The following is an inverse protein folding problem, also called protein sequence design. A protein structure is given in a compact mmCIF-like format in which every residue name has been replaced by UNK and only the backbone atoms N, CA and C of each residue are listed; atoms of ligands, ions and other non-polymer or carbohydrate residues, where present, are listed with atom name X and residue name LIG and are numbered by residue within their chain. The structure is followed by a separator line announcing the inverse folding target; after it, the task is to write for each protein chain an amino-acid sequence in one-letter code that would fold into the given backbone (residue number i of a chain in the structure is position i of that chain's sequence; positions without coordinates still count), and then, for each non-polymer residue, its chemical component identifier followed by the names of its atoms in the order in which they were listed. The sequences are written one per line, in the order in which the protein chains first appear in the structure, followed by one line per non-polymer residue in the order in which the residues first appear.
data_IF_591532681228
#
_entry.id   IF_591532681228
#
_cell.length_a   1.000
_cell.length_b   1.000
_cell.length_c   1.000
_cell.angle_alpha   90.00
_cell.angle_beta   90.00
_cell.angle_gamma   90.00
#
_symmetry.space_group_name_H-M   'P 1'
#
loop_
_entity.id
_entity.type
_entity.pdbx_description
1 polymer ?
#
# COMPACT_ATOMS: atom_id res chain seq x y z
N UNK A 1 11.45 -6.50 37.61
CA UNK A 1 12.44 -7.22 38.27
C UNK A 1 12.10 -9.07 37.50
N UNK A 2 10.43 -9.15 37.09
CA UNK A 2 10.05 -10.40 36.98
C UNK A 2 10.15 -10.41 35.44
N UNK A 3 10.47 -9.87 34.78
CA UNK A 3 10.38 -10.22 33.62
C UNK A 3 12.71 -10.25 32.62
N UNK A 4 13.13 -10.26 33.41
CA UNK A 4 14.56 -10.30 33.53
C UNK A 4 14.89 -11.81 33.95
N UNK A 5 14.19 -12.59 34.94
CA UNK A 5 14.44 -14.34 35.14
C UNK A 5 14.25 -14.92 33.89
N UNK A 6 13.31 -14.85 32.74
CA UNK A 6 12.89 -15.73 32.03
C UNK A 6 13.65 -15.82 30.75
N UNK A 7 15.38 -15.70 30.85
CA UNK A 7 16.69 -15.67 30.05
C UNK A 7 17.23 -16.76 30.80
N UNK A 8 17.24 -17.06 31.82
CA UNK A 8 18.14 -17.88 32.79
C UNK A 8 18.00 -19.50 32.27
N UNK A 9 17.23 -19.81 31.88
CA UNK A 9 16.75 -21.06 31.44
C UNK A 9 16.28 -21.18 30.47
N UNK A 10 16.75 -21.20 29.51
CA UNK A 10 16.30 -21.49 27.96
C UNK A 10 17.15 -22.41 27.42
N UNK A 11 18.14 -23.47 27.98
CA UNK A 11 19.01 -24.20 26.77
C UNK A 11 18.18 -25.19 26.00
N UNK A 12 17.79 -24.82 24.84
CA UNK A 12 17.26 -25.35 23.70
C UNK A 12 18.77 -25.71 23.02
N UNK A 13 19.19 -27.07 23.42
CA UNK A 13 20.73 -27.35 23.00
C UNK A 13 20.41 -27.87 21.74
N UNK A 14 20.66 -27.05 20.68
CA UNK A 14 20.64 -27.47 19.73
C UNK A 14 21.78 -28.17 19.01
N UNK A 15 21.45 -29.55 19.15
CA UNK A 15 22.31 -30.43 18.81
C UNK A 15 23.00 -29.85 17.09
N UNK A 16 24.27 -30.02 17.24
CA UNK A 16 25.00 -29.48 16.12
C UNK A 16 25.25 -30.68 15.54
N UNK A 17 24.49 -31.26 14.76
CA UNK A 17 24.85 -32.40 14.20
C UNK A 17 25.86 -32.38 13.17
N UNK A 18 27.35 -32.03 13.60
CA UNK A 18 27.99 -31.85 13.49
C UNK A 18 28.83 -33.05 12.51
N UNK A 19 28.80 -33.82 13.33
CA UNK A 19 29.35 -35.03 12.65
C UNK A 19 28.98 -35.95 11.21
N UNK A 20 27.61 -35.11 10.72
CA UNK A 20 27.34 -35.71 9.50
C UNK A 20 27.40 -35.11 8.68
N UNK A 21 28.23 -33.85 8.40
CA UNK A 21 28.03 -32.83 7.28
C UNK A 21 29.63 -32.76 6.85
N UNK A 22 30.47 -33.18 7.25
CA UNK A 22 32.11 -33.48 6.91
C UNK A 22 32.30 -34.80 6.23
N UNK A 23 31.62 -35.66 6.11
CA UNK A 23 31.97 -37.03 5.28
C UNK A 23 30.67 -36.66 4.01
N UNK A 24 29.68 -36.39 4.03
CA UNK A 24 28.69 -36.13 3.01
C UNK A 24 29.41 -34.99 2.38
N UNK A 25 30.14 -33.78 2.66
CA UNK A 25 30.24 -32.73 2.07
C UNK A 25 32.24 -33.19 1.25
N UNK A 26 32.76 -34.19 1.44
CA UNK A 26 33.92 -34.56 0.99
C UNK A 26 33.15 -35.41 -0.73
N UNK A 27 32.29 -36.40 -0.56
CA UNK A 27 31.61 -36.87 -1.71
C UNK A 27 30.60 -36.07 -2.57
N UNK A 28 30.25 -34.85 -2.14
CA UNK A 28 29.36 -33.58 -3.04
C UNK A 28 30.75 -32.97 -3.74
N UNK A 29 31.87 -33.28 -3.74
CA UNK A 29 32.61 -32.55 -4.41
C UNK A 29 32.93 -32.48 -6.07
N UNK A 30 32.14 -31.46 -6.90
CA UNK A 30 31.81 -32.04 -8.41
C UNK A 30 33.30 -31.80 -9.11
N UNK A 31 33.22 -33.13 -10.02
CA UNK A 31 33.87 -33.61 -10.66
C UNK A 31 35.18 -32.05 -11.78
N UNK A 32 34.55 -30.88 -11.89
CA UNK A 32 34.80 -29.74 -12.46
C UNK A 32 34.10 -28.37 -11.94
N UNK A 33 34.68 -27.56 -12.45
CA UNK A 33 34.21 -26.41 -11.65
C UNK A 33 32.62 -25.79 -12.62
N UNK A 34 32.42 -26.09 -13.80
CA UNK A 34 31.46 -26.07 -14.55
C UNK A 34 30.23 -28.01 -14.97
N UNK A 35 30.57 -28.90 -14.00
CA UNK A 35 30.17 -29.91 -14.12
C UNK A 35 28.56 -29.68 -13.12
N UNK A 36 27.82 -30.24 -12.90
CA UNK A 36 26.71 -30.68 -11.88
C UNK A 36 27.16 -31.71 -11.06
N UNK A 37 26.48 -31.61 -9.92
CA UNK A 37 26.89 -32.65 -8.79
C UNK A 37 25.42 -33.68 -8.45
N UNK A 38 25.91 -34.46 -8.67
CA UNK A 38 25.26 -35.62 -8.54
C UNK A 38 24.60 -35.93 -6.63
N UNK A 39 23.59 -36.04 -6.67
CA UNK A 39 22.93 -36.27 -5.32
C UNK A 39 21.89 -37.67 -5.14
N UNK A 40 22.48 -38.12 -4.42
CA UNK A 40 21.42 -39.07 -3.44
C UNK A 40 19.99 -38.92 -3.40
N UNK A 41 18.83 -39.51 -3.87
CA UNK A 41 17.53 -39.39 -4.06
C UNK A 41 16.96 -39.94 -2.52
N UNK A 42 17.96 -40.53 -1.88
CA UNK A 42 17.18 -41.12 -0.11
C UNK A 42 17.39 -39.56 0.83
N UNK A 43 18.22 -39.09 0.08
CA UNK A 43 18.64 -37.36 0.94
C UNK A 43 17.04 -36.08 0.80
N UNK A 44 17.07 -36.19 1.73
CA UNK A 44 15.62 -35.44 1.80
C UNK A 44 16.09 -33.62 1.38
N UNK A 45 15.05 -33.22 0.65
CA UNK A 45 14.86 -31.83 0.60
C UNK A 45 14.09 -31.15 1.84
N UNK A 46 14.96 -29.88 2.15
CA UNK A 46 14.48 -29.09 3.45
C UNK A 46 13.33 -28.72 2.76
N UNK A 47 11.83 -28.74 3.98
CA UNK A 47 10.76 -27.81 3.22
C UNK A 47 10.47 -26.51 3.71
N UNK A 48 11.73 -25.76 4.46
CA UNK A 48 11.76 -24.37 4.36
C UNK A 48 12.70 -23.81 3.22
N UNK A 49 11.80 -22.76 2.98
CA UNK A 49 12.52 -21.96 1.77
C UNK A 49 12.74 -20.52 2.38
N UNK A 50 13.99 -20.37 2.42
CA UNK A 50 14.21 -19.23 2.60
C UNK A 50 13.76 -17.69 1.73
N UNK A 51 12.38 -17.26 2.23
CA UNK A 51 11.51 -16.18 1.18
C UNK A 51 12.47 -15.16 1.29
N UNK A 52 12.85 -14.84 0.74
CA UNK A 52 13.63 -12.98 0.78
C UNK A 52 12.41 -12.05 0.59
N UNK A 53 12.12 -11.26 1.24
CA UNK A 53 11.01 -10.40 1.31
C UNK A 53 11.34 -9.34 0.11
N UNK A 54 10.97 -9.90 -0.96
CA UNK A 54 10.98 -8.48 -2.16
C UNK A 54 10.17 -7.61 -1.85
N UNK A 55 10.40 -5.72 -2.15
CA UNK A 55 9.49 -5.12 -1.89
C UNK A 55 9.06 -5.34 -3.37
N UNK A 56 7.46 -5.06 -3.70
CA UNK A 56 7.07 -5.80 -4.64
C UNK A 56 6.82 -4.35 -5.38
N UNK A 57 6.81 -3.83 -6.36
CA UNK A 57 6.77 -2.73 -7.27
C UNK A 57 4.87 -2.25 -6.59
N UNK A 58 4.75 -1.42 -6.54
CA UNK A 58 3.38 -0.79 -5.53
C UNK A 58 2.70 -0.59 -7.32
N UNK A 59 1.63 -1.05 -7.26
CA UNK A 59 0.43 -0.75 -8.60
C UNK A 59 -0.01 0.42 -8.50
N UNK A 60 0.86 1.17 -8.69
CA UNK A 60 0.38 2.95 -8.54
C UNK A 60 -0.02 3.20 -9.86
N UNK A 61 -1.18 3.80 -10.63
CA UNK A 61 -1.35 4.09 -11.51
C UNK A 61 -0.06 5.59 -12.20
N UNK A 62 -0.19 5.29 -12.93
CA UNK A 62 0.98 5.86 -13.73
C UNK A 62 0.77 7.43 -13.66
N UNK A 63 -1.07 8.27 -14.12
CA UNK A 63 -0.97 9.13 -13.98
C UNK A 63 -0.79 9.97 -12.42
N UNK A 64 -0.43 9.18 -11.06
CA UNK A 64 -0.39 9.95 -9.73
C UNK A 64 1.51 9.90 -9.84
N UNK A 65 2.13 9.12 -10.96
CA UNK A 65 3.74 8.99 -10.45
C UNK A 65 4.53 10.04 -10.47
N UNK A 66 5.55 10.27 -9.75
CA UNK A 66 6.56 11.22 -9.52
C UNK A 66 6.82 11.64 -11.10
N UNK A 67 6.97 10.47 -11.71
CA UNK A 67 8.04 10.46 -13.65
C UNK A 67 6.41 11.19 -14.54
N UNK A 68 5.86 11.56 -13.77
CA UNK A 68 4.48 11.54 -14.73
C UNK A 68 4.35 13.12 -15.52
N UNK A 69 5.72 14.04 -14.96
CA UNK A 69 6.04 15.20 -15.69
C UNK A 69 5.16 16.11 -14.45
N UNK A 70 5.17 17.59 -14.51
CA UNK A 70 4.88 18.74 -14.06
C UNK A 70 3.30 19.41 -14.53
N UNK A 71 2.39 19.41 -13.33
CA UNK A 71 1.01 20.43 -13.68
C UNK A 71 1.14 21.56 -14.47
N UNK A 72 0.56 21.86 -15.49
CA UNK A 72 0.21 22.65 -16.26
C UNK A 72 -1.18 23.88 -15.62
N UNK A 73 -0.85 24.27 -14.99
CA UNK A 73 -1.88 25.12 -14.60
C UNK A 73 -2.81 25.77 -15.47
N UNK A 74 -2.87 26.67 -16.57
CA UNK A 74 -3.61 26.97 -17.48
C UNK A 74 -4.09 26.18 -18.15
N UNK A 75 -3.52 24.99 -18.83
CA UNK A 75 -4.19 24.09 -19.32
C UNK A 75 -4.99 23.72 -18.74
N UNK A 76 -4.90 23.12 -17.14
CA UNK A 76 -5.70 22.47 -16.62
C UNK A 76 -7.07 23.36 -15.94
N UNK A 77 -6.68 24.73 -15.89
CA UNK A 77 -8.58 25.67 -15.62
C UNK A 77 -8.64 25.33 -16.78
N UNK A 78 -8.15 25.40 -17.97
CA UNK A 78 -9.03 25.45 -19.32
C UNK A 78 -10.13 23.89 -19.72
N UNK A 79 -9.24 22.79 -19.55
CA UNK A 79 -9.55 21.97 -19.64
C UNK A 79 -10.98 21.67 -18.59
N UNK A 80 -10.57 21.91 -17.47
CA UNK A 80 -11.40 21.77 -16.52
C UNK A 80 -12.67 22.98 -15.42
N UNK A 81 -12.81 23.89 -17.07
CA UNK A 81 -13.32 25.36 -16.02
C UNK A 81 -14.96 24.55 -16.28
N UNK A 82 -15.54 23.22 -16.82
CA UNK A 82 -16.49 23.28 -16.80
C UNK A 82 -17.14 22.70 -15.12
N UNK A 83 -15.94 21.98 -14.27
CA UNK A 83 -16.46 21.65 -12.77
C UNK A 83 -16.30 23.05 -12.02
N UNK A 84 -16.14 24.55 -11.90
CA UNK A 84 -15.99 25.84 -11.43
C UNK A 84 -17.70 25.91 -11.86
N UNK A 85 -17.81 25.74 -13.43
CA UNK A 85 -19.72 26.51 -13.63
C UNK A 85 -20.69 25.47 -13.20
N UNK A 86 -20.12 24.14 -12.91
CA UNK A 86 -21.44 23.43 -12.61
C UNK A 86 -21.55 23.50 -10.82
N UNK A 87 -19.94 23.57 -10.11
CA UNK A 87 -20.81 24.00 -8.69
C UNK A 87 -21.66 24.84 -8.49
N UNK A 88 -21.12 26.39 -9.30
CA UNK A 88 -22.23 27.51 -9.81
C UNK A 88 -23.99 27.16 -9.54
N UNK A 89 -23.73 26.43 -10.74
CA UNK A 89 -25.23 25.86 -10.95
C UNK A 89 -25.68 24.96 -9.71
N UNK A 90 -25.08 24.09 -8.98
CA UNK A 90 -25.69 23.26 -8.17
C UNK A 90 -25.90 24.29 -7.09
N UNK A 91 -24.99 25.23 -6.81
CA UNK A 91 -25.33 26.17 -5.53
C UNK A 91 -26.61 26.70 -6.07
N UNK A 92 -26.66 27.53 -7.27
CA UNK A 92 -28.11 28.13 -7.92
C UNK A 92 -29.49 27.03 -7.30
N UNK A 93 -29.12 26.08 -7.75
CA UNK A 93 -30.79 24.63 -7.68
C UNK A 93 -30.96 24.87 -6.25
N UNK A 94 -29.82 24.79 -5.29
CA UNK A 94 -29.90 24.50 -4.03
C UNK A 94 -30.61 25.81 -3.78
N UNK A 95 -29.90 26.65 -3.94
CA UNK A 95 -31.11 28.10 -3.32
C UNK A 95 -32.13 28.25 -3.92
N UNK A 96 -32.70 27.64 -5.02
CA UNK A 96 -33.85 27.54 -5.75
C UNK A 96 -34.65 26.99 -5.26
N UNK A 97 -34.34 25.44 -4.79
CA UNK A 97 -34.85 24.40 -4.29
C UNK A 97 -35.45 25.04 -2.45
N UNK A 98 -34.80 25.70 -1.87
CA UNK A 98 -34.86 26.26 -0.59
C UNK A 98 -36.10 27.38 -1.05
N UNK A 99 -36.34 28.20 -1.42
CA UNK A 99 -37.53 29.38 -1.76
C UNK A 99 -38.46 28.48 -1.78
N UNK A 100 -38.78 27.21 -2.10
CA UNK A 100 -39.59 26.55 -2.55
C UNK A 100 -40.33 25.38 -1.64
N UNK A 101 -39.12 25.26 -0.56
CA UNK A 101 -39.58 23.75 0.53
C UNK A 101 -40.17 25.06 1.58
N UNK A 102 -41.30 24.13 1.95
CA UNK A 102 -42.01 24.69 3.18
C UNK A 102 -41.96 23.51 4.59
N UNK A 103 -41.49 22.51 4.24
CA UNK A 103 -41.31 21.92 5.60
C UNK A 103 -40.32 21.94 6.03
N UNK A 104 -40.37 22.13 7.75
CA UNK A 104 -38.83 22.61 8.35
C UNK A 104 -37.71 21.83 8.21
N UNK A 105 -37.79 20.64 8.46
CA UNK A 105 -36.80 19.17 8.32
C UNK A 105 -36.00 18.89 7.12
N UNK A 106 -36.68 19.45 5.90
CA UNK A 106 -35.99 19.85 4.57
C UNK A 106 -35.23 20.92 4.54
N UNK A 107 -35.84 21.62 4.91
CA UNK A 107 -35.04 23.28 4.85
C UNK A 107 -34.01 22.89 5.55
N UNK A 108 -33.87 22.39 6.88
CA UNK A 108 -32.81 22.80 7.59
C UNK A 108 -31.42 21.94 6.68
N UNK A 109 -32.06 20.85 6.32
CA UNK A 109 -31.43 19.56 5.80
C UNK A 109 -30.56 20.29 4.21
N UNK A 110 -31.64 20.85 3.60
CA UNK A 110 -31.46 21.80 2.01
C UNK A 110 -30.44 22.92 2.19
N UNK A 111 -30.57 23.52 3.44
CA UNK A 111 -29.41 24.97 4.71
C UNK A 111 -27.92 24.40 4.76
N UNK A 112 -28.19 22.76 5.54
CA UNK A 112 -26.52 22.03 5.47
C UNK A 112 -25.71 22.23 4.54
N UNK A 113 -26.75 21.38 3.37
CA UNK A 113 -26.30 20.72 2.14
C UNK A 113 -25.50 21.99 1.43
N UNK A 114 -26.15 23.24 1.16
CA UNK A 114 -25.55 24.36 0.98
C UNK A 114 -24.52 25.16 1.91
N UNK A 115 -24.36 24.69 2.85
CA UNK A 115 -23.19 25.29 3.51
C UNK A 115 -21.71 24.48 3.72
N UNK A 116 -22.26 23.11 3.12
CA UNK A 116 -21.58 22.05 3.28
C UNK A 116 -20.09 22.68 1.90
N UNK A 117 -21.24 22.68 0.59
CA UNK A 117 -21.15 23.21 -0.40
C UNK A 117 -19.93 24.28 -0.67
N UNK A 118 -20.33 25.23 -0.22
CA UNK A 118 -19.87 26.42 0.30
C UNK A 118 -18.53 26.45 1.05
N UNK A 119 -18.62 25.53 2.40
CA UNK A 119 -17.50 25.18 2.82
C UNK A 119 -16.14 24.81 1.94
N UNK A 120 -16.73 23.55 1.11
CA UNK A 120 -15.87 23.33 0.53
C UNK A 120 -15.06 24.09 -1.16
N UNK A 121 -15.58 24.44 -1.18
CA UNK A 121 -15.48 26.07 -2.50
C UNK A 121 -14.20 26.74 -2.00
N UNK A 122 -14.40 27.10 -0.23
CA UNK A 122 -13.61 27.64 0.15
C UNK A 122 -12.06 27.17 0.40
N UNK A 123 -12.14 25.89 0.80
CA UNK A 123 -11.01 25.50 0.91
C UNK A 123 -9.85 25.53 0.09
N UNK A 124 -10.93 25.07 -1.82
CA UNK A 124 -9.85 25.04 -2.69
C UNK A 124 -9.00 26.33 -3.13
N UNK A 125 -9.13 27.41 -2.74
CA UNK A 125 -8.94 28.50 -2.95
C UNK A 125 -7.29 28.88 -1.87
N UNK A 126 -6.90 28.00 -1.53
CA UNK A 126 -5.62 28.46 -0.86
C UNK A 126 -4.09 28.03 -0.81
#
# INVERSE_FOLDING_TARGET
EVLQELKKDGTVVARKGSRAKTEVAEKARRKSKHAPSEVTSKRPVSRYREVVPMVGRRGVDPRFERTSGKLNEDLFRKTYSFVSEKREQEIRELKQQLSKIKDPDALEKAEGALGELRRVQQRGQG
#
